data_IF_027948130134
#
_entry.id   IF_027948130134
#
_cell.length_a   1.000
_cell.length_b   1.000
_cell.length_c   1.000
_cell.angle_alpha   90.00
_cell.angle_beta   90.00
_cell.angle_gamma   90.00
#
_symmetry.space_group_name_H-M   'P 1'
#
loop_
_entity.id
_entity.type
_entity.pdbx_description
1 polymer ?
#
# COMPACT_ATOMS: atom_id res chain seq x y z
N UNK A 1 31.28 -14.56 9.06
CA UNK A 1 30.87 -15.63 9.80
C UNK A 1 29.41 -15.08 10.31
N UNK A 2 28.86 -16.37 10.82
CA UNK A 2 27.39 -15.85 11.79
C UNK A 2 27.38 -14.76 12.32
N UNK A 3 26.69 -14.33 12.71
CA UNK A 3 26.17 -12.86 13.78
C UNK A 3 25.65 -14.33 15.00
N UNK A 4 26.40 -12.95 16.11
CA UNK A 4 26.27 -13.87 17.68
C UNK A 4 24.13 -13.77 17.57
N UNK A 5 24.18 -14.96 18.47
CA UNK A 5 22.61 -15.45 18.75
C UNK A 5 22.01 -14.18 19.05
N UNK A 6 21.84 -13.65 19.64
CA UNK A 6 21.01 -12.52 20.27
C UNK A 6 21.01 -11.54 19.30
N UNK A 7 22.07 -10.99 18.68
CA UNK A 7 22.13 -10.01 17.68
C UNK A 7 21.21 -10.63 16.43
N UNK A 8 20.62 -12.27 15.88
CA UNK A 8 20.63 -12.78 15.08
C UNK A 8 18.88 -13.25 14.93
N UNK A 9 18.71 -13.08 16.32
CA UNK A 9 17.72 -13.83 16.71
C UNK A 9 16.51 -12.45 16.96
N UNK A 10 17.23 -10.66 17.27
CA UNK A 10 16.57 -9.32 17.24
C UNK A 10 16.59 -9.07 15.97
N UNK A 11 17.25 -9.20 15.01
CA UNK A 11 17.24 -8.69 13.42
C UNK A 11 15.71 -9.47 13.22
N UNK A 12 15.96 -10.84 12.97
CA UNK A 12 14.95 -11.83 12.55
C UNK A 12 13.88 -11.05 13.12
N UNK A 13 13.39 -10.94 14.40
CA UNK A 13 12.60 -10.50 14.95
C UNK A 13 11.99 -8.90 14.82
N UNK A 14 12.75 -8.31 14.74
CA UNK A 14 12.33 -6.61 14.51
C UNK A 14 11.87 -6.76 12.56
N UNK A 15 12.40 -7.96 11.77
CA UNK A 15 11.92 -8.07 10.78
C UNK A 15 10.76 -8.96 10.27
N UNK A 16 10.29 -9.78 11.23
CA UNK A 16 9.22 -10.82 11.28
C UNK A 16 9.54 -11.60 10.11
N UNK A 17 10.88 -11.92 10.22
CA UNK A 17 11.34 -12.51 9.13
C UNK A 17 11.18 -12.72 7.63
N UNK A 18 10.43 -11.33 7.37
CA UNK A 18 10.29 -10.72 6.06
C UNK A 18 12.04 -10.13 5.17
N UNK A 19 11.92 -10.46 4.03
CA UNK A 19 13.39 -10.10 3.34
C UNK A 19 12.79 -8.34 3.65
N UNK A 20 14.25 -7.77 3.98
CA UNK A 20 14.02 -6.18 4.23
C UNK A 20 14.13 -5.40 2.98
N UNK A 21 14.74 -6.43 1.70
CA UNK A 21 14.67 -5.79 0.29
C UNK A 21 13.56 -5.86 -0.32
N UNK A 22 12.85 -7.14 -0.65
CA UNK A 22 11.94 -7.64 -1.52
C UNK A 22 10.58 -7.94 -1.00
N UNK A 23 10.61 -7.70 0.20
CA UNK A 23 9.87 -7.57 1.21
C UNK A 23 8.88 -8.88 1.50
N UNK A 24 9.77 -10.55 0.82
CA UNK A 24 8.84 -11.32 0.92
C UNK A 24 8.76 -11.66 2.48
N UNK A 25 7.53 -13.18 3.09
CA UNK A 25 7.71 -13.41 4.13
C UNK A 25 8.65 -14.96 3.85
N UNK A 26 9.78 -14.96 3.93
CA UNK A 26 10.53 -15.76 4.11
C UNK A 26 10.76 -16.68 4.98
N UNK A 27 9.85 -16.20 6.20
CA UNK A 27 10.05 -17.29 7.03
C UNK A 27 11.44 -18.25 7.74
N UNK A 28 11.25 -19.67 7.52
CA UNK A 28 13.01 -20.27 7.46
C UNK A 28 13.71 -19.81 6.76
N UNK A 29 13.65 -19.50 5.50
CA UNK A 29 14.58 -18.95 4.51
C UNK A 29 15.34 -17.25 4.26
N UNK A 30 14.68 -17.12 6.11
CA UNK A 30 14.92 -15.78 5.89
C UNK A 30 16.67 -15.79 6.27
N UNK A 31 17.46 -15.25 6.09
CA UNK A 31 18.88 -15.10 6.39
C UNK A 31 19.82 -13.58 7.47
N UNK A 32 20.46 -13.76 8.20
CA UNK A 32 21.19 -12.14 8.43
C UNK A 32 22.14 -12.17 7.67
N UNK A 33 22.15 -10.92 6.99
CA UNK A 33 22.91 -10.51 5.96
C UNK A 33 24.18 -9.22 6.70
N UNK A 34 25.51 -9.12 6.54
CA UNK A 34 26.19 -8.31 7.07
C UNK A 34 26.26 -7.03 5.68
N UNK A 35 25.56 -5.64 6.26
CA UNK A 35 25.72 -4.87 5.38
C UNK A 35 26.94 -4.17 5.22
N UNK A 36 27.92 -4.47 5.94
CA UNK A 36 29.17 -4.51 5.52
C UNK A 36 29.80 -5.73 5.71
N UNK A 37 30.71 -7.05 4.74
CA UNK A 37 30.80 -7.87 5.10
C UNK A 37 32.17 -7.55 6.47
N UNK A 38 32.18 -8.74 7.08
CA UNK A 38 33.20 -8.92 8.24
C UNK A 38 34.61 -9.27 7.71
N UNK A 39 35.15 -9.99 6.37
CA UNK A 39 35.97 -9.71 5.47
C UNK A 39 36.34 -8.14 5.08
N UNK A 40 35.56 -7.63 5.00
CA UNK A 40 35.60 -5.96 4.80
C UNK A 40 35.74 -5.05 6.35
N UNK A 41 35.94 -5.84 7.44
CA UNK A 41 35.59 -4.93 8.44
C UNK A 41 34.70 -4.64 8.72
N UNK A 42 33.20 -5.00 8.94
CA UNK A 42 32.17 -5.16 9.11
C UNK A 42 31.73 -5.50 10.55
N UNK A 43 31.17 -4.67 11.41
CA UNK A 43 30.80 -5.43 12.98
C UNK A 43 30.23 -6.24 12.89
N UNK A 44 29.89 -6.95 13.92
CA UNK A 44 28.43 -7.93 14.41
C UNK A 44 27.74 -7.85 15.00
N UNK A 45 27.86 -6.07 15.06
CA UNK A 45 26.39 -5.65 15.96
C UNK A 45 25.00 -5.55 14.99
N UNK A 46 24.14 -5.24 15.90
CA UNK A 46 22.87 -5.32 15.17
C UNK A 46 22.50 -4.04 13.82
N UNK A 47 23.63 -2.97 14.48
CA UNK A 47 23.68 -1.92 13.22
C UNK A 47 24.22 -2.52 11.39
N UNK A 48 24.55 -3.61 11.41
CA UNK A 48 25.20 -3.98 10.63
C UNK A 48 24.60 -5.35 9.78
N UNK A 49 22.95 -5.61 10.69
CA UNK A 49 23.05 -6.80 10.21
C UNK A 49 21.58 -6.30 9.47
N UNK A 50 21.43 -7.18 8.79
CA UNK A 50 19.86 -6.93 7.66
C UNK A 50 19.54 -8.27 7.57
N UNK A 51 18.01 -8.35 7.23
CA UNK A 51 17.27 -9.70 7.24
C UNK A 51 17.45 -9.73 5.67
N UNK A 52 17.41 -10.53 5.17
CA UNK A 52 16.99 -11.12 3.44
C UNK A 52 16.81 -12.61 3.28
N UNK A 53 16.23 -12.27 2.09
CA UNK A 53 15.67 -14.16 1.87
C UNK A 53 16.67 -14.59 0.79
N UNK A 54 16.92 -15.70 0.61
CA UNK A 54 17.99 -16.63 0.31
C UNK A 54 18.52 -16.01 -1.06
N UNK A 55 17.43 -15.70 -1.87
CA UNK A 55 17.54 -14.78 -3.35
C UNK A 55 18.27 -13.44 -3.26
N UNK A 56 17.76 -12.47 -2.43
CA UNK A 56 18.22 -11.10 -2.31
C UNK A 56 19.75 -11.68 -1.40
N UNK A 57 19.79 -12.56 -0.66
CA UNK A 57 21.11 -12.67 -0.03
C UNK A 57 22.06 -13.25 -0.98
N UNK A 58 21.89 -14.15 -1.58
CA UNK A 58 22.55 -14.47 -2.97
C UNK A 58 22.95 -13.13 -3.92
N UNK A 59 22.18 -12.63 -4.16
CA UNK A 59 22.31 -11.49 -4.97
C UNK A 59 23.34 -9.72 -4.14
N UNK A 60 23.25 -10.10 -2.84
CA UNK A 60 23.85 -8.89 -2.05
C UNK A 60 25.06 -9.20 -2.00
N UNK A 61 25.40 -10.46 -2.07
CA UNK A 61 27.05 -11.14 -2.18
C UNK A 61 27.54 -11.42 -3.12
N UNK A 62 26.76 -11.63 -4.28
CA UNK A 62 26.88 -12.02 -5.84
C UNK A 62 27.20 -10.72 -6.95
N UNK A 63 28.66 -9.69 -6.49
CA UNK A 63 28.35 -8.66 -7.81
C UNK A 63 30.23 -8.94 -8.26
N UNK A 64 30.12 -9.25 -9.37
CA UNK A 64 31.14 -9.84 -10.57
C UNK A 64 31.58 -7.84 -10.74
N UNK A 65 32.75 -7.68 -10.48
CA UNK A 65 33.56 -6.37 -10.60
C UNK A 65 33.66 -6.05 -12.49
N UNK A 66 34.14 -7.62 -12.77
CA UNK A 66 34.43 -8.05 -14.56
C UNK A 66 33.13 -8.06 -15.29
N UNK A 67 31.99 -7.90 -14.91
CA UNK A 67 30.98 -8.19 -15.61
C UNK A 67 29.88 -7.80 -14.93
N UNK A 68 29.78 -6.58 -15.10
CA UNK A 68 28.73 -5.82 -14.16
C UNK A 68 27.22 -5.90 -14.95
N UNK A 69 26.36 -7.21 -14.32
CA UNK A 69 24.92 -6.93 -14.28
C UNK A 69 24.17 -6.39 -13.52
N UNK A 70 23.16 -5.43 -13.37
CA UNK A 70 22.07 -4.82 -12.74
C UNK A 70 23.14 -4.11 -12.01
N UNK A 71 22.39 -3.64 -10.79
CA UNK A 71 23.39 -2.54 -9.92
C UNK A 71 23.51 -3.41 -8.37
N UNK A 72 24.99 -3.19 -8.04
CA UNK A 72 25.51 -3.55 -6.98
C UNK A 72 24.78 -2.78 -5.54
N UNK A 73 24.00 -3.92 -5.09
CA UNK A 73 23.70 -3.11 -3.26
C UNK A 73 24.51 -2.33 -3.07
N UNK A 74 24.49 -1.06 -2.48
CA UNK A 74 25.01 0.19 -1.83
C UNK A 74 25.01 -0.58 -0.33
N UNK A 75 26.02 -0.05 0.36
CA UNK A 75 25.89 -0.52 1.89
C UNK A 75 24.78 0.63 2.81
N UNK A 76 24.74 1.58 1.83
CA UNK A 76 23.98 2.66 2.53
C UNK A 76 22.49 2.20 2.12
N UNK A 77 22.44 1.56 0.89
CA UNK A 77 21.15 1.58 0.10
C UNK A 77 20.11 -0.03 1.07
N UNK A 78 21.35 -0.85 1.46
CA UNK A 78 21.07 -2.05 2.55
C UNK A 78 20.41 -1.34 3.64
N UNK A 79 21.43 -0.36 4.60
CA UNK A 79 20.69 0.18 5.90
C UNK A 79 19.16 0.71 5.56
N UNK A 80 18.96 1.62 4.64
CA UNK A 80 17.78 2.40 4.33
C UNK A 80 16.73 1.59 3.89
N UNK A 81 17.00 0.55 3.55
CA UNK A 81 15.88 -0.90 3.14
C UNK A 81 15.65 -1.61 4.93
N UNK A 82 16.57 -1.65 5.32
CA UNK A 82 16.50 -2.14 7.24
C UNK A 82 15.40 -1.64 7.63
N UNK A 83 16.19 -0.12 7.52
CA UNK A 83 15.72 0.83 8.61
C UNK A 83 14.02 1.02 8.13
N UNK A 84 13.48 1.29 6.99
CA UNK A 84 12.27 1.77 6.47
C UNK A 84 11.51 0.68 7.19
N UNK A 85 12.01 -1.05 6.34
CA UNK A 85 11.11 -2.14 6.88
C UNK A 85 11.04 -2.35 8.18
N UNK A 86 12.23 -1.89 9.15
CA UNK A 86 11.88 -2.39 10.92
C UNK A 86 10.65 -0.70 11.26
N UNK A 87 10.85 0.35 10.78
CA UNK A 87 10.31 0.82 11.32
C UNK A 87 8.53 0.87 10.87
N UNK A 88 8.18 0.12 9.55
CA UNK A 88 6.97 0.11 9.04
C UNK A 88 6.42 -1.54 10.09
N UNK A 89 7.58 -2.46 9.81
CA UNK A 89 7.36 -3.55 10.58
C UNK A 89 6.21 -3.46 12.45
N UNK A 90 6.90 -2.38 13.05
CA UNK A 90 6.73 -1.83 14.58
C UNK A 90 5.13 -1.49 14.07
N UNK A 91 4.06 -1.23 13.23
CA UNK A 91 2.94 -1.22 13.02
C UNK A 91 2.29 -2.29 12.14
N UNK A 92 3.06 -2.90 11.90
CA UNK A 92 2.51 -4.14 11.21
C UNK A 92 1.13 -5.15 12.21
N UNK A 93 -0.03 -5.59 11.42
CA UNK A 93 -0.76 -6.29 12.34
C UNK A 93 -0.76 -7.46 11.45
N UNK A 94 -0.15 -8.47 12.40
CA UNK A 94 -0.30 -9.96 11.95
C UNK A 94 -1.25 -10.58 11.36
N UNK A 95 -2.64 -9.65 11.82
CA UNK A 95 -4.16 -10.38 11.25
C UNK A 95 -4.10 -9.96 10.03
N UNK A 96 -3.45 -8.92 9.27
CA UNK A 96 -3.16 -8.73 8.28
C UNK A 96 -2.25 -9.26 6.93
N UNK A 97 -1.93 -9.91 7.77
CA UNK A 97 -0.46 -10.70 7.18
C UNK A 97 -1.33 -11.63 5.85
N UNK A 98 -0.82 -11.05 4.19
CA UNK A 98 -1.76 -11.89 3.16
C UNK A 98 -1.00 -13.45 2.89
N UNK A 99 -1.73 -14.50 2.69
CA UNK A 99 -1.90 -16.17 2.78
C UNK A 99 -0.86 -16.05 2.09
N UNK A 100 0.25 -17.01 2.16
CA UNK A 100 1.73 -17.26 1.15
C UNK A 100 1.50 -17.82 -0.07
N UNK A 101 0.60 -17.41 -0.55
CA UNK A 101 0.00 -17.36 -1.86
C UNK A 101 -0.62 -16.16 -2.91
N UNK A 102 -0.67 -15.80 -1.75
CA UNK A 102 -0.45 -13.98 -2.31
C UNK A 102 0.30 -12.98 -1.86
N UNK A 103 1.20 -13.24 -3.23
CA UNK A 103 2.36 -11.74 -2.81
C UNK A 103 2.42 -11.01 -2.40
N UNK A 104 3.06 -10.69 -0.91
CA UNK A 104 2.95 -9.93 -0.18
C UNK A 104 2.77 -7.93 -0.36
N UNK A 105 2.01 -7.29 0.71
CA UNK A 105 1.52 -5.92 0.15
C UNK A 105 2.48 -4.84 -0.28
N UNK A 106 3.43 -5.43 -0.41
CA UNK A 106 4.59 -4.77 -0.98
C UNK A 106 5.12 -4.55 -2.59
N UNK A 107 4.23 -5.63 -2.91
CA UNK A 107 4.69 -6.20 -5.09
C UNK A 107 3.76 -5.84 -5.61
N UNK A 108 2.30 -5.21 -5.00
CA UNK A 108 1.30 -4.88 -5.72
C UNK A 108 1.36 -3.50 -6.23
N UNK A 109 2.26 -2.23 -6.48
CA UNK A 109 2.26 -1.44 -7.26
C UNK A 109 2.56 -1.95 -8.23
N UNK A 110 1.91 -2.80 -9.49
CA UNK A 110 2.68 -2.86 -10.93
C UNK A 110 2.96 -1.28 -11.57
N UNK A 111 4.33 -1.44 -11.71
CA UNK A 111 5.09 -0.53 -12.73
C UNK A 111 3.90 0.55 -13.07
N UNK A 112 4.69 2.06 -12.24
CA UNK A 112 4.52 3.30 -13.10
C UNK A 112 3.15 4.35 -13.40
N UNK A 113 2.71 4.78 -12.42
CA UNK A 113 2.15 5.50 -12.22
C UNK A 113 2.37 6.08 -10.88
N UNK A 114 2.25 7.66 -11.09
CA UNK A 114 2.72 7.65 -9.46
C UNK A 114 1.81 8.32 -8.90
N UNK A 115 1.80 7.79 -7.32
CA UNK A 115 1.04 8.55 -6.15
C UNK A 115 1.27 10.07 -6.46
N UNK A 116 -0.07 10.51 -7.11
CA UNK A 116 -0.31 12.48 -7.20
C UNK A 116 -1.07 12.47 -6.16
N UNK A 117 -0.44 13.92 -6.07
CA UNK A 117 -1.38 14.72 -4.81
C UNK A 117 -2.66 14.58 -5.48
N UNK A 118 -3.76 14.31 -4.93
CA UNK A 118 -5.32 14.63 -5.87
C UNK A 118 -5.23 15.29 -4.55
N UNK A 119 -6.71 16.80 -5.55
CA UNK A 119 -7.48 17.50 -4.87
C UNK A 119 -8.94 17.15 -5.17
N UNK A 120 -9.92 17.16 -4.18
CA UNK A 120 -11.41 16.82 -4.33
C UNK A 120 -12.50 18.11 -3.52
N UNK A 121 -13.15 18.32 -4.12
CA UNK A 121 -14.18 19.45 -3.05
C UNK A 121 -15.22 18.40 -2.51
N UNK A 122 -15.67 18.40 -1.60
CA UNK A 122 -16.57 17.49 -1.17
C UNK A 122 -17.78 18.72 -0.14
N UNK A 123 -19.34 18.60 -0.17
CA UNK A 123 -20.09 19.13 0.40
C UNK A 123 -21.06 19.24 -0.78
N UNK A 124 -21.89 20.47 -0.77
CA UNK A 124 -22.52 20.93 -1.39
C UNK A 124 -22.12 21.40 -2.18
N UNK A 125 -21.32 20.93 -3.15
CA UNK A 125 -20.81 22.02 -4.86
C UNK A 125 -21.78 23.50 -5.10
N UNK A 126 -22.69 23.20 -5.74
CA UNK A 126 -23.95 23.60 -5.80
C UNK A 126 -25.28 23.62 -5.74
N UNK A 127 -26.06 24.48 -5.85
CA UNK A 127 -27.57 24.40 -5.41
C UNK A 127 -28.57 25.50 -6.03
N UNK A 128 -29.53 25.12 -6.69
CA UNK A 128 -30.82 26.39 -6.84
C UNK A 128 -31.58 26.41 -5.77
N UNK A 129 -31.55 26.14 -5.00
CA UNK A 129 -32.21 26.27 -3.93
C UNK A 129 -32.18 26.70 -3.10
N UNK A 130 -32.64 28.02 -2.57
CA UNK A 130 -32.23 29.11 -1.57
C UNK A 130 -32.16 28.63 -0.15
N UNK A 131 -32.74 27.64 0.12
CA UNK A 131 -32.50 26.78 1.64
C UNK A 131 -31.99 25.55 1.58
N UNK A 132 -30.93 25.32 0.97
CA UNK A 132 -29.86 24.61 0.29
C UNK A 132 -28.54 24.99 0.58
N UNK A 133 -27.97 25.49 1.09
CA UNK A 133 -26.10 26.23 0.95
C UNK A 133 -25.58 25.60 0.65
N UNK A 134 -24.78 26.32 -0.04
CA UNK A 134 -23.64 25.69 -0.50
C UNK A 134 -22.66 25.75 0.41
N UNK A 135 -21.81 24.35 0.03
CA UNK A 135 -20.56 24.17 1.43
C UNK A 135 -19.61 23.21 0.90
N UNK A 136 -18.38 23.97 0.59
CA UNK A 136 -17.51 23.30 -0.24
C UNK A 136 -16.50 23.10 0.44
N UNK A 137 -15.69 21.74 0.94
CA UNK A 137 -14.61 21.55 1.50
C UNK A 137 -13.78 21.45 0.60
N UNK A 138 -11.98 21.38 0.59
CA UNK A 138 -11.25 20.72 -0.69
C UNK A 138 -10.10 19.53 0.19
N UNK A 139 -10.44 18.86 0.11
CA UNK A 139 -9.87 17.41 0.56
C UNK A 139 -8.67 17.57 0.17
N UNK A 140 -7.06 17.20 0.11
CA UNK A 140 -5.99 16.82 -0.44
C UNK A 140 -5.48 15.60 0.16
N UNK A 141 -5.25 14.67 -1.17
CA UNK A 141 -4.55 13.21 -0.46
C UNK A 141 -3.51 12.64 -1.19
N UNK A 142 -2.84 12.19 -1.53
CA UNK A 142 -2.17 11.04 -1.85
C UNK A 142 -2.70 9.77 -2.65
N UNK A 143 -3.05 9.61 -3.89
CA UNK A 143 -3.23 8.20 -4.28
C UNK A 143 -3.27 8.06 -5.62
N UNK A 144 -3.50 6.96 -6.04
CA UNK A 144 -3.26 6.55 -7.55
C UNK A 144 -4.90 6.56 -8.21
N UNK A 145 -5.32 7.48 -8.98
CA UNK A 145 -7.07 6.67 -9.55
C UNK A 145 -6.81 5.41 -10.12
N UNK A 146 -7.73 4.24 -10.21
CA UNK A 146 -7.73 3.24 -10.37
C UNK A 146 -8.76 2.80 -11.32
N UNK A 147 -9.96 3.72 -11.05
CA UNK A 147 -11.24 3.25 -11.50
C UNK A 147 -12.17 4.58 -11.45
N UNK A 148 -12.74 5.02 -12.98
CA UNK A 148 -13.93 5.84 -13.13
C UNK A 148 -15.30 5.17 -13.43
N UNK A 149 -16.51 5.54 -12.82
CA UNK A 149 -17.62 4.73 -13.15
C UNK A 149 -18.68 5.63 -12.89
N UNK A 150 -19.95 5.90 -14.03
CA UNK A 150 -20.66 6.99 -14.04
C UNK A 150 -22.02 5.33 -14.24
N UNK A 151 -22.96 6.32 -13.20
CA UNK A 151 -24.83 5.88 -13.51
C UNK A 151 -25.58 6.98 -13.65
N UNK A 152 -26.48 6.50 -14.28
CA UNK A 152 -27.56 7.09 -14.57
C UNK A 152 -28.71 6.67 -13.64
N UNK A 153 -29.28 6.97 -12.41
CA UNK A 153 -30.63 6.81 -11.90
C UNK A 153 -32.18 7.38 -13.18
N UNK A 154 -31.71 8.42 -13.22
CA UNK A 154 -32.30 9.27 -14.30
C UNK A 154 -31.69 10.01 -15.47
N UNK A 155 -32.16 10.77 -16.40
CA UNK A 155 -31.24 11.59 -17.11
C UNK A 155 -30.65 12.91 -15.94
N UNK A 156 -31.40 12.98 -15.20
CA UNK A 156 -31.28 14.21 -14.30
C UNK A 156 -30.28 13.99 -12.73
N UNK A 157 -30.36 12.50 -12.66
CA UNK A 157 -29.41 12.31 -11.41
C UNK A 157 -28.07 11.50 -11.83
N UNK A 158 -27.24 11.73 -12.55
CA UNK A 158 -26.14 11.02 -12.42
C UNK A 158 -25.23 11.19 -11.10
N UNK A 159 -24.56 9.58 -11.22
CA UNK A 159 -23.79 9.53 -9.86
C UNK A 159 -22.40 9.22 -10.41
N UNK A 160 -21.35 9.79 -10.10
CA UNK A 160 -19.77 9.21 -10.88
C UNK A 160 -19.15 9.16 -9.17
N UNK A 161 -18.51 7.85 -9.65
CA UNK A 161 -17.63 7.48 -8.53
C UNK A 161 -16.19 7.06 -9.17
N UNK A 162 -15.29 7.82 -8.15
CA UNK A 162 -14.20 7.26 -8.43
C UNK A 162 -13.26 6.87 -7.02
N UNK A 163 -12.71 5.56 -8.14
CA UNK A 163 -11.72 4.70 -7.22
C UNK A 163 -10.58 5.13 -7.01
N UNK A 164 -9.86 5.40 -5.97
CA UNK A 164 -8.18 5.86 -5.48
C UNK A 164 -7.76 4.82 -5.05
N UNK A 165 -6.65 4.30 -5.31
CA UNK A 165 -5.92 3.45 -4.19
C UNK A 165 -4.89 4.44 -3.25
N UNK A 166 -4.41 4.08 -2.12
CA UNK A 166 -3.78 5.35 -1.15
C UNK A 166 -2.47 4.36 -0.23
N UNK A 167 -2.87 2.91 -0.41
CA UNK A 167 -2.13 1.96 -0.28
C UNK A 167 -2.29 0.77 0.03
N UNK A 168 -1.85 -0.23 0.15
CA UNK A 168 -2.57 -1.74 -0.11
C UNK A 168 -3.49 -2.01 0.22
N UNK A 169 -4.08 -2.29 -0.53
CA UNK A 169 -5.55 -3.02 -0.09
C UNK A 169 -6.74 -1.78 0.26
N UNK A 170 -6.23 -0.47 0.28
CA UNK A 170 -6.90 0.54 1.05
C UNK A 170 -7.28 1.28 -0.12
N UNK A 171 -8.33 1.67 0.04
CA UNK A 171 -9.50 2.52 -1.11
C UNK A 171 -9.78 3.75 -0.16
N UNK A 172 -10.00 4.95 -1.37
CA UNK A 172 -11.10 5.91 -1.05
C UNK A 172 -12.20 5.87 -2.21
N UNK A 173 -13.27 6.35 -2.04
CA UNK A 173 -14.21 5.94 -2.94
C UNK A 173 -14.84 7.99 -3.08
N UNK A 174 -14.44 8.33 -3.86
CA UNK A 174 -15.54 9.69 -4.32
C UNK A 174 -17.10 9.58 -5.05
N UNK A 175 -17.32 9.97 -4.10
CA UNK A 175 -18.72 9.83 -4.93
C UNK A 175 -19.32 11.46 -5.41
N UNK A 176 -19.60 11.43 -6.07
CA UNK A 176 -20.61 12.64 -6.49
C UNK A 176 -21.65 12.50 -7.23
N UNK A 177 -22.77 12.88 -6.84
CA UNK A 177 -23.98 13.03 -7.06
C UNK A 177 -25.07 14.41 -7.76
N UNK A 178 -25.30 14.31 -8.71
CA UNK A 178 -26.58 15.73 -9.02
C UNK A 178 -27.81 14.82 -8.82
N UNK A 179 -28.64 16.09 -7.95
CA UNK A 179 -29.77 15.73 -7.90
C UNK A 179 -30.96 16.22 -8.45
N UNK A 180 -31.59 15.44 -10.01
CA UNK A 180 -32.43 16.32 -10.96
C UNK A 180 -32.11 18.00 -11.36
N UNK A 181 -31.33 17.94 -11.41
CA UNK A 181 -30.47 19.12 -11.91
C UNK A 181 -30.42 20.47 -10.81
N UNK A 182 -30.92 20.48 -9.82
CA UNK A 182 -31.80 21.23 -8.87
C UNK A 182 -30.17 21.54 -8.22
N UNK A 183 -29.52 20.54 -7.39
CA UNK A 183 -28.32 20.46 -7.04
C UNK A 183 -27.18 19.24 -7.13
N UNK A 184 -26.02 19.54 -6.70
CA UNK A 184 -25.04 18.74 -6.64
C UNK A 184 -23.91 18.28 -5.45
N UNK A 185 -24.05 17.35 -5.20
CA UNK A 185 -23.22 17.38 -4.12
C UNK A 185 -22.22 16.04 -4.33
N UNK A 186 -21.11 16.17 -3.68
CA UNK A 186 -19.67 15.48 -3.23
C UNK A 186 -19.78 14.82 -1.71
N UNK A 187 -18.68 13.16 -2.21
CA UNK A 187 -18.58 13.17 -0.73
C UNK A 187 -17.35 11.87 -0.75
N UNK A 188 -16.03 12.03 0.26
CA UNK A 188 -15.30 11.18 0.08
C UNK A 188 -15.94 9.49 1.26
N UNK A 189 -15.69 8.44 0.53
CA UNK A 189 -15.97 7.51 1.18
C UNK A 189 -14.68 6.88 1.77
N UNK A 190 -14.29 6.50 2.79
CA UNK A 190 -13.16 5.61 3.40
C UNK A 190 -12.27 6.92 3.42
N UNK A 191 -12.44 8.18 4.16
CA UNK A 191 -11.37 8.99 4.52
C UNK A 191 -12.22 10.18 4.79
N UNK A 192 -13.51 10.27 5.99
CA UNK A 192 -13.82 11.42 6.15
C UNK A 192 -13.68 11.44 7.80
N UNK A 193 -12.82 13.03 7.96
CA UNK A 193 -11.92 13.11 9.00
C UNK A 193 -13.50 13.44 10.19
N UNK A 194 -14.75 13.56 9.15
CA UNK A 194 -15.60 14.09 10.53
C UNK A 194 -16.78 12.88 11.21
N UNK A 195 -16.05 11.48 10.86
CA UNK A 195 -16.63 10.44 11.25
C UNK A 195 -15.82 9.59 11.96
N UNK A 196 -15.47 9.85 13.31
CA UNK A 196 -14.49 8.78 13.76
C UNK A 196 -15.15 7.61 13.58
N UNK A 197 -14.44 5.85 12.80
CA UNK A 197 -13.59 5.91 12.31
C UNK A 197 -14.54 5.98 10.58
N UNK A 198 -14.22 6.64 9.80
CA UNK A 198 -14.68 6.37 8.42
C UNK A 198 -12.91 5.63 7.71
N UNK A 199 -12.40 4.32 8.30
CA UNK A 199 -11.28 4.13 7.62
C UNK A 199 -11.25 3.92 6.40
N UNK A 200 -10.33 4.23 5.22
CA UNK A 200 -10.08 4.03 4.13
C UNK A 200 -10.58 2.18 4.08
N UNK A 201 -11.45 1.92 2.65
CA UNK A 201 -11.95 0.88 2.98
C UNK A 201 -10.98 -0.49 2.17
N UNK A 202 -11.35 -1.36 2.89
CA UNK A 202 -10.53 -2.83 1.92
C UNK A 202 -11.00 -3.09 0.78
N UNK A 203 -10.41 -4.20 0.27
CA UNK A 203 -10.72 -5.00 -1.01
C UNK A 203 -11.53 -5.25 -0.63
N UNK A 204 -11.85 -5.94 0.39
CA UNK A 204 -13.70 -6.97 0.68
C UNK A 204 -14.87 -5.71 0.41
N UNK A 205 -14.40 -5.03 1.43
CA UNK A 205 -15.55 -3.82 1.42
C UNK A 205 -15.65 -2.99 -0.03
N UNK A 206 -14.74 -2.48 -0.85
CA UNK A 206 -15.17 -2.00 -2.35
C UNK A 206 -15.59 -3.19 -3.10
N UNK A 207 -15.32 -4.30 -3.06
CA UNK A 207 -15.96 -4.94 -3.71
C UNK A 207 -17.68 -5.83 -3.30
N UNK A 208 -18.04 -5.42 -2.04
CA UNK A 208 -19.34 -5.63 -1.61
C UNK A 208 -20.00 -4.30 -1.76
N UNK A 209 -19.17 -3.70 -1.39
CA UNK A 209 -20.19 -1.93 -1.48
C UNK A 209 -20.43 -1.42 -2.95
N UNK A 210 -19.24 -1.65 -3.96
CA UNK A 210 -19.39 -0.89 -5.05
C UNK A 210 -18.74 -1.82 -5.93
N UNK A 211 -19.25 -3.18 -6.38
CA UNK A 211 -18.96 -3.85 -7.43
C UNK A 211 -18.85 -3.96 -8.32
N UNK A 212 -19.51 -2.98 -9.38
CA UNK A 212 -19.33 -2.30 -10.81
C UNK A 212 -18.02 -1.54 -10.75
N UNK A 213 -17.48 -0.53 -9.34
CA UNK A 213 -16.10 0.14 -9.88
C UNK A 213 -15.33 -0.64 -9.41
N UNK A 214 -15.58 -1.46 -8.41
CA UNK A 214 -14.40 -2.59 -8.15
C UNK A 214 -14.19 -3.78 -9.49
N UNK A 215 -15.01 -4.21 -10.70
CA UNK A 215 -15.20 -4.82 -11.69
C UNK A 215 -14.76 -3.57 -12.75
N UNK A 216 -14.28 -2.73 -12.62
CA UNK A 216 -14.11 -1.56 -13.66
C UNK A 216 -13.11 -1.34 -13.57
N UNK A 217 -12.38 -1.65 -12.25
CA UNK A 217 -10.72 -1.50 -12.01
C UNK A 217 -9.89 -2.69 -12.19
N UNK A 218 -10.38 -3.90 -12.05
CA UNK A 218 -10.20 -5.31 -12.42
C UNK A 218 -9.84 -6.07 -10.95
N UNK A 219 -10.48 -5.20 -10.45
CA UNK A 219 -10.61 -5.99 -8.79
C UNK A 219 -11.28 -7.02 -8.37
N UNK A 220 -11.18 -8.29 -9.36
CA UNK A 220 -12.11 -9.43 -9.13
C UNK A 220 -12.69 -10.04 -7.92
N UNK A 221 -13.77 -10.27 -7.89
CA UNK A 221 -14.13 -11.04 -6.45
C UNK A 221 -13.71 -12.14 -6.57
N UNK A 222 -13.49 -12.67 -5.51
CA UNK A 222 -13.07 -14.48 -5.25
C UNK A 222 -14.83 -14.36 -4.26
N UNK A 223 -15.30 -15.16 -5.07
CA UNK A 223 -16.54 -15.93 -3.82
C UNK A 223 -15.92 -17.19 -3.46
N UNK A 224 -15.94 -17.02 -2.25
CA UNK A 224 -15.68 -18.57 -1.21
C UNK A 224 -17.19 -18.96 -0.73
N UNK A 225 -17.76 -20.44 -1.24
CA UNK A 225 -19.30 -20.65 -1.31
C UNK A 225 -18.60 -21.72 0.11
N UNK A 226 -19.41 -21.13 1.19
CA UNK A 226 -19.26 -22.17 2.26
C UNK A 226 -20.48 -23.09 2.22
N UNK A 227 -20.48 -24.64 2.44
CA UNK A 227 -21.46 -25.35 2.39
C UNK A 227 -21.30 -26.00 3.69
#
# INVERSE_FOLDING_TARGET
MPFPKDIRETALVKSGRYCCVCHEHAGRNAEVHHIIQEADGGSNDLENAIVLCFKCHAEAGHYNPRHPRGTKYAATELRKHRDAWWKYYETFDPELRPNDDEKHPLNLIPNGQDIELIEKEVGTLWSNYANYPVTIEIIQFKAQLIAEYVIYKDSLSPHSYELYQIADSRYIVYHNWIHRADYGCARLIGANLDIDPDPPLTLEEVQKNFPELATQAGLSRLRVLEF
#
